data_IF_843003444973
#
_entry.id   IF_843003444973
#
_cell.length_a   1.000
_cell.length_b   1.000
_cell.length_c   1.000
_cell.angle_alpha   90.00
_cell.angle_beta   90.00
_cell.angle_gamma   90.00
#
_symmetry.space_group_name_H-M   'P 1'
#
loop_
_entity.id
_entity.type
_entity.pdbx_description
1 polymer ?
#
# COMPACT_ATOMS: atom_id res chain seq x y z
N UNK A 1 -20.68 -21.33 -25.05
CA UNK A 1 -19.81 -20.97 -25.54
C UNK A 1 -19.93 -19.69 -26.49
N UNK A 2 -20.61 -19.09 -26.93
CA UNK A 2 -20.55 -18.00 -28.07
C UNK A 2 -20.91 -16.84 -27.66
N UNK A 3 -21.48 -16.36 -26.35
CA UNK A 3 -21.58 -14.96 -26.15
C UNK A 3 -20.31 -13.45 -25.67
N UNK A 4 -19.15 -14.05 -25.48
CA UNK A 4 -18.05 -13.27 -25.65
C UNK A 4 -17.47 -12.75 -26.13
N UNK A 5 -17.92 -12.81 -28.29
CA UNK A 5 -17.27 -12.61 -29.43
C UNK A 5 -17.62 -11.05 -29.50
N UNK A 6 -18.19 -10.74 -28.80
CA UNK A 6 -18.90 -8.74 -29.11
C UNK A 6 -19.22 -8.05 -27.87
N UNK A 7 -17.67 -8.14 -26.90
CA UNK A 7 -17.25 -7.68 -25.77
C UNK A 7 -17.18 -6.06 -26.57
N UNK A 8 -16.46 -6.19 -27.42
CA UNK A 8 -16.03 -4.58 -28.24
C UNK A 8 -17.44 -3.98 -28.42
N UNK A 9 -18.41 -4.76 -28.63
CA UNK A 9 -19.81 -3.79 -29.28
C UNK A 9 -20.82 -2.95 -27.84
N UNK A 10 -20.01 -3.56 -26.76
CA UNK A 10 -20.37 -3.25 -26.01
C UNK A 10 -20.62 -1.84 -24.98
N UNK A 11 -21.66 -1.06 -24.22
CA UNK A 11 -21.03 0.16 -23.66
C UNK A 11 -20.85 -0.56 -22.51
N UNK A 12 -19.82 0.12 -21.57
CA UNK A 12 -19.28 -0.03 -20.30
C UNK A 12 -20.53 -0.47 -19.46
N UNK A 13 -21.63 0.19 -19.48
CA UNK A 13 -22.67 -0.72 -18.50
C UNK A 13 -22.93 -1.84 -18.89
N UNK A 14 -23.43 -2.56 -20.17
CA UNK A 14 -23.60 -3.52 -20.60
C UNK A 14 -22.10 -4.22 -20.60
N UNK A 15 -21.07 -3.49 -20.25
CA UNK A 15 -20.16 -5.19 -19.87
C UNK A 15 -19.88 -5.32 -18.51
N UNK A 16 -20.33 -4.48 -17.77
CA UNK A 16 -20.88 -4.52 -16.15
C UNK A 16 -22.09 -5.55 -15.58
N UNK A 17 -23.12 -5.38 -16.72
CA UNK A 17 -24.22 -6.25 -17.03
C UNK A 17 -24.01 -7.27 -16.71
N UNK A 18 -23.28 -7.96 -18.59
CA UNK A 18 -23.22 -8.70 -18.79
C UNK A 18 -21.56 -9.86 -18.09
N UNK A 19 -21.13 -9.17 -16.89
CA UNK A 19 -20.17 -9.78 -16.32
C UNK A 19 -20.64 -9.83 -14.90
N UNK A 20 -21.68 -9.53 -14.23
CA UNK A 20 -22.93 -9.76 -13.47
C UNK A 20 -23.61 -10.74 -13.31
N UNK A 21 -24.49 -10.96 -14.63
CA UNK A 21 -24.98 -12.43 -15.31
C UNK A 21 -24.92 -13.48 -15.79
N UNK A 22 -23.16 -14.11 -15.76
CA UNK A 22 -23.06 -14.90 -16.54
C UNK A 22 -21.77 -15.19 -15.43
N UNK A 23 -21.16 -15.22 -14.47
CA UNK A 23 -20.55 -15.62 -14.16
C UNK A 23 -18.94 -15.55 -14.41
N UNK A 24 -18.58 -14.75 -15.11
CA UNK A 24 -17.53 -14.45 -16.84
C UNK A 24 -16.17 -14.25 -15.75
N UNK A 25 -16.84 -13.51 -14.98
CA UNK A 25 -15.17 -13.25 -13.17
C UNK A 25 -14.37 -14.81 -13.22
N UNK A 26 -14.77 -16.13 -13.63
CA UNK A 26 -14.04 -17.27 -13.59
C UNK A 26 -13.32 -17.48 -14.15
N UNK A 27 -12.32 -16.33 -15.17
CA UNK A 27 -10.85 -16.95 -15.96
C UNK A 27 -10.48 -15.78 -16.04
N UNK A 28 -9.07 -15.18 -15.92
CA UNK A 28 -7.87 -14.51 -15.86
C UNK A 28 -8.77 -13.57 -17.33
N UNK A 29 -8.27 -14.53 -18.62
CA UNK A 29 -8.71 -13.69 -19.93
C UNK A 29 -9.85 -12.69 -20.11
N UNK A 30 -10.62 -13.33 -19.52
CA UNK A 30 -12.23 -12.71 -19.73
C UNK A 30 -12.15 -11.22 -19.04
N UNK A 31 -11.44 -11.67 -17.59
CA UNK A 31 -11.32 -10.04 -16.88
C UNK A 31 -10.44 -9.57 -17.46
N UNK A 32 -9.36 -9.63 -18.00
CA UNK A 32 -8.45 -8.63 -18.53
C UNK A 32 -9.50 -7.75 -20.31
N UNK A 33 -9.94 -8.85 -20.71
CA UNK A 33 -11.09 -8.28 -21.35
C UNK A 33 -11.77 -6.98 -21.49
N UNK A 34 -12.75 -7.40 -20.09
CA UNK A 34 -13.45 -6.00 -19.43
C UNK A 34 -12.71 -5.21 -18.98
N UNK A 35 -11.61 -5.46 -18.50
CA UNK A 35 -10.77 -4.32 -18.14
C UNK A 35 -9.97 -3.65 -19.12
N UNK A 36 -9.56 -4.20 -20.48
CA UNK A 36 -8.86 -3.23 -21.45
C UNK A 36 -10.04 -2.23 -21.88
N UNK A 37 -11.44 -2.89 -21.59
CA UNK A 37 -12.41 -2.22 -22.33
C UNK A 37 -12.78 -0.75 -21.26
N UNK A 38 -12.89 -1.20 -19.54
CA UNK A 38 -13.31 0.37 -19.42
C UNK A 38 -11.94 0.76 -19.64
N UNK A 39 -10.50 0.33 -19.56
CA UNK A 39 -9.30 1.73 -20.41
C UNK A 39 -9.53 2.05 -21.31
N UNK A 40 -10.52 1.64 -22.35
CA UNK A 40 -10.95 2.65 -23.91
C UNK A 40 -11.85 3.22 -23.87
N UNK A 41 -11.42 5.05 -24.34
CA UNK A 41 -12.08 5.88 -24.04
C UNK A 41 -12.17 6.89 -22.83
N UNK A 42 -13.52 7.32 -22.48
CA UNK A 42 -13.61 7.90 -20.54
C UNK A 42 -13.28 6.86 -19.96
N UNK A 43 -12.14 6.61 -19.33
CA UNK A 43 -12.07 5.63 -18.40
C UNK A 43 -12.40 5.68 -17.27
N UNK A 44 -12.55 7.19 -16.92
CA UNK A 44 -13.44 7.62 -15.61
C UNK A 44 -14.35 7.03 -15.10
N UNK A 45 -15.53 7.54 -16.21
CA UNK A 45 -16.53 7.18 -17.05
C UNK A 45 -17.32 6.20 -16.68
N UNK A 46 -16.25 5.08 -17.77
CA UNK A 46 -16.66 3.50 -17.79
C UNK A 46 -16.15 2.78 -16.03
N UNK A 47 -15.42 3.31 -15.25
CA UNK A 47 -14.87 2.85 -13.95
C UNK A 47 -15.88 2.83 -12.82
N UNK A 48 -16.65 4.15 -13.36
CA UNK A 48 -17.45 5.31 -12.44
C UNK A 48 -18.92 3.97 -12.59
N UNK A 49 -19.32 3.99 -14.06
CA UNK A 49 -20.40 3.48 -14.45
C UNK A 49 -20.53 1.88 -13.90
N UNK A 50 -18.86 1.02 -13.99
CA UNK A 50 -19.07 -0.54 -13.50
C UNK A 50 -19.12 -0.53 -12.32
N UNK A 51 -18.78 0.77 -11.62
CA UNK A 51 -18.88 0.25 -10.46
C UNK A 51 -20.33 0.76 -9.39
N UNK A 52 -20.90 1.68 -9.93
CA UNK A 52 -22.35 1.95 -9.70
C UNK A 52 -23.00 1.13 -10.45
N UNK A 53 -22.83 0.14 -11.26
CA UNK A 53 -23.67 -1.36 -11.31
C UNK A 53 -23.66 -2.46 -10.46
N UNK A 54 -21.97 -2.21 -9.98
CA UNK A 54 -21.41 -3.29 -9.13
C UNK A 54 -22.48 -2.78 -7.52
N UNK A 55 -22.61 -1.52 -7.48
CA UNK A 55 -23.59 -1.38 -6.33
C UNK A 55 -25.09 -1.29 -6.42
N UNK A 56 -25.64 -1.42 -7.49
CA UNK A 56 -27.06 -1.53 -7.87
C UNK A 56 -27.34 -2.64 -7.44
N UNK A 57 -27.20 -4.02 -7.53
CA UNK A 57 -27.62 -4.97 -7.50
C UNK A 57 -27.51 -5.60 -5.93
N UNK A 58 -27.33 -4.98 -5.53
CA UNK A 58 -27.92 -5.20 -3.93
C UNK A 58 -26.29 -6.07 -3.24
N UNK A 59 -26.25 -6.39 -1.91
CA UNK A 59 -24.56 -6.49 -1.21
C UNK A 59 -24.24 -7.92 -1.31
N UNK A 60 -24.53 -9.03 -1.91
CA UNK A 60 -24.16 -10.36 -2.12
C UNK A 60 -23.25 -11.00 -2.95
N UNK A 61 -22.50 -11.60 -2.73
CA UNK A 61 -21.70 -12.61 -3.50
C UNK A 61 -20.40 -12.18 -4.53
N UNK A 62 -20.34 -11.00 -5.34
CA UNK A 62 -19.05 -10.59 -6.75
C UNK A 62 -18.09 -9.90 -6.00
N UNK A 63 -17.84 -8.82 -4.50
CA UNK A 63 -16.66 -8.53 -4.04
C UNK A 63 -15.54 -9.27 -3.72
N UNK A 64 -15.18 -10.34 -3.51
CA UNK A 64 -14.07 -11.00 -3.52
C UNK A 64 -13.53 -11.16 -4.69
N UNK A 65 -14.13 -11.75 -6.02
CA UNK A 65 -14.05 -12.00 -7.10
C UNK A 65 -13.77 -10.66 -8.38
N UNK A 66 -14.41 -9.76 -8.25
CA UNK A 66 -14.31 -8.48 -8.54
C UNK A 66 -12.76 -8.45 -7.74
N UNK A 67 -12.45 -8.13 -6.77
CA UNK A 67 -10.95 -7.65 -5.79
C UNK A 67 -10.18 -8.75 -5.87
N UNK A 68 -10.07 -9.74 -6.36
CA UNK A 68 -8.83 -10.79 -6.91
C UNK A 68 -8.83 -10.53 -8.63
N UNK A 69 -9.77 -10.13 -9.31
CA UNK A 69 -9.66 -9.43 -10.89
C UNK A 69 -8.91 -8.43 -10.93
N UNK A 70 -9.02 -7.47 -9.78
CA UNK A 70 -8.48 -6.37 -9.69
C UNK A 70 -6.76 -6.54 -9.55
N UNK A 71 -6.87 -7.60 -8.44
CA UNK A 71 -5.67 -7.98 -8.15
C UNK A 71 -4.72 -8.28 -9.21
N UNK A 72 -5.20 -9.14 -9.98
CA UNK A 72 -4.58 -9.69 -11.09
C UNK A 72 -3.70 -8.85 -11.93
N UNK A 73 -4.88 -8.47 -12.67
CA UNK A 73 -4.44 -7.22 -13.59
C UNK A 73 -3.58 -5.76 -12.98
N UNK A 74 -3.88 -5.53 -11.61
CA UNK A 74 -3.34 -4.44 -10.96
C UNK A 74 -1.81 -3.81 -11.58
N UNK A 75 -1.34 -5.01 -11.89
CA UNK A 75 0.08 -4.12 -12.07
C UNK A 75 0.03 -3.54 -13.69
N UNK A 76 -0.70 -3.76 -14.54
CA UNK A 76 -1.14 -3.06 -15.58
C UNK A 76 -2.08 -1.19 -15.20
N UNK A 77 -2.57 -1.54 -14.17
CA UNK A 77 -3.25 -0.09 -13.62
C UNK A 77 -2.66 0.95 -13.55
N UNK A 78 -2.92 2.34 -14.17
CA UNK A 78 -2.32 3.35 -13.86
C UNK A 78 -2.39 3.70 -12.02
N UNK A 79 -1.07 4.42 -11.52
CA UNK A 79 -0.79 4.66 -10.11
C UNK A 79 -2.40 5.51 -9.71
N UNK A 80 -2.71 6.81 -10.37
CA UNK A 80 -3.74 7.72 -9.97
C UNK A 80 -4.85 6.81 -9.93
N UNK A 81 -4.73 5.58 -10.99
CA UNK A 81 -5.91 4.78 -11.20
C UNK A 81 -6.37 3.86 -10.37
N UNK A 82 -4.88 3.22 -9.54
CA UNK A 82 -5.20 2.33 -8.39
C UNK A 82 -5.30 2.81 -7.21
N UNK A 83 -4.98 4.06 -6.96
CA UNK A 83 -5.76 4.90 -5.76
C UNK A 83 -7.09 5.54 -5.68
N UNK A 84 -7.54 5.47 -6.97
CA UNK A 84 -9.24 5.41 -7.74
C UNK A 84 -10.29 4.76 -7.23
N UNK A 85 -9.52 3.19 -7.08
CA UNK A 85 -10.20 2.21 -7.36
C UNK A 85 -10.50 1.43 -5.93
N UNK A 86 -9.05 1.78 -5.17
CA UNK A 86 -8.96 1.68 -3.58
C UNK A 86 -9.98 2.32 -3.06
N UNK A 87 -10.29 3.58 -3.22
CA UNK A 87 -10.96 4.70 -2.59
C UNK A 87 -12.66 4.23 -2.90
N UNK A 88 -12.68 3.45 -3.89
CA UNK A 88 -13.96 3.41 -4.46
C UNK A 88 -14.01 1.78 -3.52
N UNK A 89 -13.42 0.88 -3.28
CA UNK A 89 -13.67 0.08 -2.72
C UNK A 89 -13.89 0.25 -0.58
N UNK A 90 -13.21 1.03 -0.41
CA UNK A 90 -13.73 1.90 0.79
C UNK A 90 -14.76 2.02 1.01
N UNK A 91 -15.07 3.34 0.14
CA UNK A 91 -16.73 3.28 0.05
C UNK A 91 -18.04 2.41 0.17
N UNK A 92 -17.40 1.58 -0.71
CA UNK A 92 -18.18 0.23 -1.05
C UNK A 92 -18.75 -0.33 0.26
N UNK A 93 -17.39 -0.59 1.19
CA UNK A 93 -17.43 -1.33 2.53
C UNK A 93 -17.94 -0.56 3.61
N UNK A 94 -17.79 0.95 3.64
CA UNK A 94 -18.29 1.62 4.46
C UNK A 94 -19.85 1.63 4.35
N UNK A 95 -20.32 1.45 3.25
CA UNK A 95 -21.88 1.88 2.89
C UNK A 95 -22.60 0.50 3.56
N UNK A 96 -21.81 -0.46 3.29
CA UNK A 96 -21.96 -2.13 3.28
C UNK A 96 -21.98 -2.45 5.08
N UNK A 97 -21.04 -1.55 5.62
CA UNK A 97 -21.21 -2.12 7.04
C UNK A 97 -22.21 -1.25 7.97
N UNK A 98 -22.70 -0.10 7.54
CA UNK A 98 -23.96 0.55 7.76
C UNK A 98 -25.38 0.00 7.82
N UNK A 99 -25.17 -1.36 7.14
CA UNK A 99 -26.18 -1.91 7.18
C UNK A 99 -26.32 -3.20 8.12
N UNK A 100 -24.89 -3.74 8.49
CA UNK A 100 -24.69 -4.71 8.99
C UNK A 100 -24.62 -4.51 10.91
N UNK A 101 -24.19 -3.50 10.94
CA UNK A 101 -24.19 -2.17 12.60
C UNK A 101 -23.00 -3.36 12.89
N UNK A 102 -22.02 -3.63 11.63
CA UNK A 102 -20.65 -3.69 12.67
C UNK A 102 -19.50 -3.07 11.89
N UNK A 103 -18.39 -3.20 12.93
CA UNK A 103 -17.19 -2.65 11.99
C UNK A 103 -16.45 -3.15 10.60
N UNK A 104 -16.77 -4.67 10.90
CA UNK A 104 -16.16 -5.65 9.49
C UNK A 104 -17.39 -6.91 9.57
N UNK A 105 -17.61 -7.13 8.49
CA UNK A 105 -18.42 -8.32 8.48
C UNK A 105 -16.64 -9.49 8.29
N UNK A 106 -16.86 -10.16 9.08
CA UNK A 106 -15.73 -11.56 9.33
C UNK A 106 -16.04 -12.60 9.53
N UNK A 107 -15.86 -13.63 8.95
CA UNK A 107 -15.99 -14.87 9.02
C UNK A 107 -15.09 -15.12 9.99
N UNK A 108 -15.93 -16.17 10.90
CA UNK A 108 -15.24 -16.61 12.56
C UNK A 108 -13.76 -16.87 12.17
N UNK A 109 -13.19 -16.83 13.08
CA UNK A 109 -11.38 -16.95 12.89
C UNK A 109 -10.99 -16.40 11.81
N UNK A 110 -11.05 -15.31 11.29
CA UNK A 110 -10.34 -14.72 9.76
C UNK A 110 -9.41 -13.48 10.22
N UNK A 111 -8.18 -13.75 10.04
CA UNK A 111 -7.24 -12.88 10.47
C UNK A 111 -7.06 -11.84 9.63
N UNK A 112 -6.61 -10.59 10.10
CA UNK A 112 -6.59 -9.11 9.80
C UNK A 112 -6.01 -9.39 8.23
N UNK A 113 -4.94 -9.77 8.29
CA UNK A 113 -4.38 -10.46 6.86
C UNK A 113 -5.11 -10.76 5.78
N UNK A 114 -6.21 -11.70 6.74
CA UNK A 114 -6.91 -12.25 5.12
C UNK A 114 -8.56 -11.98 4.81
N UNK A 115 -8.51 -10.87 5.99
CA UNK A 115 -9.62 -10.02 5.75
C UNK A 115 -8.82 -8.81 4.49
N UNK A 116 -8.25 -8.71 5.15
CA UNK A 116 -7.58 -6.91 4.09
C UNK A 116 -7.46 -7.95 2.44
N UNK A 117 -6.35 -8.98 2.58
CA UNK A 117 -6.84 -9.29 1.29
C UNK A 117 -7.29 -9.98 0.61
N UNK A 118 -9.14 -10.41 1.25
CA UNK A 118 -10.05 -10.81 0.73
C UNK A 118 -10.92 -9.22 0.15
N UNK A 119 -10.55 -8.05 0.55
CA UNK A 119 -11.39 -7.22 0.39
C UNK A 119 -10.76 -6.12 -0.39
N UNK A 120 -9.42 -6.11 -0.57
CA UNK A 120 -8.67 -4.71 -1.07
C UNK A 120 -7.50 -5.55 -2.09
N UNK A 121 -7.32 -7.21 -2.21
CA UNK A 121 -5.97 -7.60 -2.85
C UNK A 121 -4.52 -6.94 -3.11
N UNK A 122 -3.88 -6.74 -3.76
CA UNK A 122 -2.78 -5.93 -4.51
C UNK A 122 -3.16 -4.26 -4.07
N UNK A 123 -4.42 -4.15 -4.26
CA UNK A 123 -4.62 -2.56 -4.12
C UNK A 123 -4.71 -2.17 -2.63
N UNK A 124 -4.35 -2.91 -1.47
CA UNK A 124 -4.59 -2.88 -0.24
C UNK A 124 -3.40 -1.70 0.07
N UNK A 125 -2.17 -1.04 -0.46
CA UNK A 125 -1.33 -0.53 -0.43
C UNK A 125 -1.79 0.94 -0.66
N UNK A 126 -2.62 1.28 -1.46
CA UNK A 126 -3.36 2.44 -1.80
C UNK A 126 -4.58 2.84 -0.68
N UNK A 127 -4.73 1.69 0.17
CA UNK A 127 -5.84 2.13 1.05
C UNK A 127 -5.45 3.40 2.60
N UNK A 128 -5.83 4.73 2.97
CA UNK A 128 -5.02 5.09 4.48
C UNK A 128 -5.24 4.10 5.16
N UNK A 129 -4.46 3.86 6.35
CA UNK A 129 -4.29 3.15 7.03
C UNK A 129 -5.30 3.26 8.51
N UNK A 130 -5.81 5.05 8.20
CA UNK A 130 -7.18 5.61 8.99
C UNK A 130 -8.20 4.43 8.18
N UNK A 131 -8.51 4.43 7.54
CA UNK A 131 -9.91 3.55 6.97
C UNK A 131 -9.52 1.94 7.13
N UNK A 132 -8.11 1.22 6.86
CA UNK A 132 -8.35 0.31 7.77
C UNK A 132 -8.65 0.26 9.27
N UNK A 133 -8.77 1.08 9.93
CA UNK A 133 -8.91 1.10 11.19
C UNK A 133 -9.86 1.08 11.83
N UNK A 134 -10.68 1.70 10.44
CA UNK A 134 -12.74 1.49 10.52
C UNK A 134 -13.29 0.15 10.50
N UNK A 135 -12.44 -0.75 9.93
CA UNK A 135 -12.36 -2.07 9.61
C UNK A 135 -11.93 -3.24 10.23
N UNK A 136 -11.39 -2.82 11.69
CA UNK A 136 -11.43 -3.15 13.09
C UNK A 136 -10.02 -3.94 12.58
N UNK A 137 -9.04 -3.33 11.97
CA UNK A 137 -7.47 -4.18 11.43
C UNK A 137 -6.83 -3.99 12.08
N UNK A 138 -6.40 -5.09 13.04
CA UNK A 138 -5.44 -4.61 14.02
C UNK A 138 -3.82 -4.27 13.64
N UNK A 139 -3.39 -3.36 13.40
CA UNK A 139 -2.06 -2.96 12.55
C UNK A 139 -0.94 -3.54 12.18
N UNK A 140 -0.39 -3.51 13.51
CA UNK A 140 0.57 -4.50 14.12
C UNK A 140 0.40 -6.71 13.46
N UNK A 141 -0.97 -6.82 13.53
CA UNK A 141 -1.17 -8.38 13.24
C UNK A 141 -1.45 -8.43 11.66
N UNK A 142 -1.21 -7.48 10.97
CA UNK A 142 -1.49 -7.32 9.28
C UNK A 142 0.21 -6.57 8.66
N UNK A 143 1.03 -6.40 9.52
CA UNK A 143 2.39 -5.52 9.10
C UNK A 143 2.62 -6.37 7.72
N UNK A 144 2.84 -7.53 7.13
CA UNK A 144 2.82 -8.37 6.00
C UNK A 144 1.63 -7.74 4.83
N UNK A 145 0.63 -7.11 4.62
CA UNK A 145 0.05 -6.35 3.94
C UNK A 145 -0.17 -5.12 3.52
N UNK A 146 1.11 -4.04 4.61
CA UNK A 146 0.63 -3.21 4.75
C UNK A 146 1.69 -2.50 3.51
N UNK A 147 1.72 -1.25 2.99
CA UNK A 147 2.71 -1.05 1.82
C UNK A 147 3.76 0.22 2.72
N UNK A 148 4.86 0.49 2.73
CA UNK A 148 5.80 1.27 3.59
C UNK A 148 5.05 2.43 3.84
N UNK A 149 4.32 3.44 3.13
CA UNK A 149 3.51 4.13 3.84
C UNK A 149 2.53 3.96 5.15
N UNK A 150 1.60 3.02 4.85
CA UNK A 150 0.91 2.61 5.86
C UNK A 150 1.54 2.23 6.90
N UNK A 151 2.78 1.37 6.73
CA UNK A 151 3.80 1.04 8.46
C UNK A 151 3.82 2.42 8.89
N UNK A 152 4.33 3.49 7.97
CA UNK A 152 4.60 4.43 8.42
C UNK A 152 3.53 5.54 9.65
N UNK A 153 2.15 5.66 9.03
CA UNK A 153 1.21 6.12 9.91
C UNK A 153 0.65 4.97 10.71
N UNK A 154 1.04 3.82 10.81
CA UNK A 154 0.30 3.02 11.99
C UNK A 154 1.62 3.17 13.44
N UNK A 155 3.19 3.02 12.46
CA UNK A 155 4.20 3.65 13.61
C UNK A 155 3.58 4.54 14.26
N UNK A 156 3.38 5.49 13.53
CA UNK A 156 2.68 6.96 14.75
C UNK A 156 1.52 6.78 15.31
N UNK A 157 0.93 6.20 14.96
CA UNK A 157 -0.37 5.87 15.90
C UNK A 157 0.04 4.45 16.88
N UNK A 158 0.70 3.45 16.85
CA UNK A 158 0.79 2.24 17.33
C UNK A 158 1.64 2.15 18.55
N UNK A 159 2.07 3.45 19.50
CA UNK A 159 3.14 3.36 20.18
C UNK A 159 4.71 2.27 19.89
N UNK A 160 4.60 2.42 18.61
CA UNK A 160 5.78 1.39 18.27
C UNK A 160 6.95 2.39 18.09
N UNK A 161 7.01 3.47 18.50
CA UNK A 161 8.32 4.49 18.72
C UNK A 161 8.96 4.74 20.35
N UNK A 162 7.97 3.96 21.33
CA UNK A 162 8.42 3.46 22.26
C UNK A 162 9.02 2.01 22.68
N UNK A 163 8.63 1.04 22.05
CA UNK A 163 8.73 -0.31 22.33
C UNK A 163 10.09 -0.98 20.69
N UNK A 164 10.87 -1.20 21.25
CA UNK A 164 11.87 -1.74 20.50
C UNK A 164 11.18 -2.81 19.98
N UNK A 165 10.24 -3.82 20.25
CA UNK A 165 9.77 -4.88 20.04
C UNK A 165 8.85 -4.92 19.01
N UNK A 166 8.00 -3.72 19.00
CA UNK A 166 7.00 -3.53 18.10
C UNK A 166 7.80 -2.82 16.41
N UNK A 167 8.77 -2.16 17.20
CA UNK A 167 10.15 -1.77 15.64
C UNK A 167 10.40 -2.84 15.22
N UNK A 168 11.19 -3.82 16.12
CA UNK A 168 11.63 -5.02 15.42
C UNK A 168 11.01 -5.29 14.43
N UNK A 169 9.17 -5.44 14.67
CA UNK A 169 8.30 -6.11 13.57
C UNK A 169 8.13 -5.04 12.32
N UNK A 170 8.22 -3.71 12.66
CA UNK A 170 8.40 -2.74 11.55
C UNK A 170 9.35 -3.08 10.91
N UNK A 171 10.57 -3.45 11.23
CA UNK A 171 11.55 -3.40 10.40
C UNK A 171 11.71 -4.79 10.01
N UNK A 172 11.24 -5.69 10.12
CA UNK A 172 11.08 -7.01 9.25
C UNK A 172 9.92 -6.67 8.88
N UNK A 173 9.16 -6.24 8.36
CA UNK A 173 8.26 -5.95 7.77
C UNK A 173 9.02 -5.12 6.53
N UNK A 174 9.76 -3.89 7.09
CA UNK A 174 10.68 -3.30 5.89
C UNK A 174 11.57 -3.96 4.75
N UNK A 175 12.19 -4.99 5.46
CA UNK A 175 13.22 -5.82 5.00
C UNK A 175 12.97 -6.49 3.71
N UNK A 176 11.43 -6.75 3.66
CA UNK A 176 10.52 -7.92 3.01
C UNK A 176 10.55 -7.54 1.58
N UNK A 177 11.32 -7.75 0.77
CA UNK A 177 12.04 -7.51 -0.85
C UNK A 177 13.01 -6.64 -0.56
N UNK A 178 12.45 -5.47 -1.48
CA UNK A 178 13.05 -4.31 -1.50
C UNK A 178 13.21 -3.48 -0.55
N UNK A 179 14.35 -3.35 0.48
CA UNK A 179 14.72 -2.99 1.50
C UNK A 179 15.34 -1.30 1.65
N UNK A 180 15.69 -1.22 0.75
CA UNK A 180 16.19 0.23 0.44
C UNK A 180 15.35 0.94 0.28
N UNK A 181 14.42 0.84 -1.06
CA UNK A 181 12.88 1.30 -1.28
C UNK A 181 12.08 1.57 0.06
N UNK A 182 11.71 0.49 0.62
CA UNK A 182 10.94 -0.10 1.26
C UNK A 182 11.07 1.09 2.90
N UNK A 183 12.28 1.26 3.20
CA UNK A 183 13.15 2.11 3.85
C UNK A 183 13.12 3.63 3.98
N UNK A 184 13.46 4.00 2.79
CA UNK A 184 13.10 5.14 2.17
C UNK A 184 11.69 5.72 2.24
N UNK A 185 10.85 5.39 1.57
CA UNK A 185 9.21 5.49 1.58
C UNK A 185 9.07 5.49 3.23
N UNK A 186 9.08 4.70 3.40
CA UNK A 186 8.93 4.40 5.70
C UNK A 186 9.58 5.40 6.03
N UNK A 187 10.80 6.15 5.86
CA UNK A 187 11.46 7.40 6.79
C UNK A 187 10.92 8.49 6.40
N UNK A 188 10.61 8.44 4.84
CA UNK A 188 10.35 9.69 4.01
C UNK A 188 8.63 9.96 4.28
N UNK A 189 7.80 9.21 4.71
CA UNK A 189 6.27 9.26 5.11
C UNK A 189 6.43 9.49 6.69
N UNK A 190 7.31 8.90 7.36
CA UNK A 190 7.45 9.41 9.08
C UNK A 190 7.77 10.41 9.16
N UNK A 191 8.78 11.28 8.69
CA UNK A 191 9.00 12.65 8.31
C UNK A 191 8.08 13.67 8.16
N UNK A 192 7.45 13.42 7.28
CA UNK A 192 6.36 14.31 6.71
C UNK A 192 5.50 14.80 7.80
N UNK A 193 5.08 14.13 9.08
CA UNK A 193 4.72 14.48 10.02
C UNK A 193 4.60 15.58 11.00
N UNK A 194 6.37 16.13 10.65
CA UNK A 194 7.22 16.68 11.34
C UNK A 194 7.67 16.09 12.62
N UNK A 195 8.02 16.69 13.63
CA UNK A 195 8.88 15.87 14.28
C UNK A 195 8.35 14.76 15.46
N UNK A 196 8.90 13.73 14.64
CA UNK A 196 8.32 12.65 15.52
C UNK A 196 9.41 12.38 17.34
N UNK A 197 8.69 12.05 18.31
CA UNK A 197 9.25 11.64 19.31
C UNK A 197 9.48 10.23 19.68
N UNK A 198 10.67 9.87 19.39
CA UNK A 198 11.57 8.47 19.46
C UNK A 198 12.13 7.87 20.59
N UNK A 199 11.84 7.61 21.08
CA UNK A 199 12.62 6.52 22.55
C UNK A 199 14.43 6.50 21.92
N UNK A 200 15.13 6.77 22.93
CA UNK A 200 16.25 6.17 22.58
C UNK A 200 16.50 4.94 22.18
N UNK A 201 16.24 4.12 22.90
CA UNK A 201 16.43 2.67 22.66
C UNK A 201 15.88 2.39 21.20
N UNK A 202 14.62 3.22 20.73
CA UNK A 202 14.04 2.68 19.93
C UNK A 202 14.73 3.25 18.73
N UNK A 203 15.46 4.80 18.57
CA UNK A 203 16.14 5.80 17.87
C UNK A 203 16.92 4.72 17.38
N UNK A 204 18.12 4.06 18.47
CA UNK A 204 18.87 3.33 18.41
C UNK A 204 19.06 2.20 17.62
N UNK A 205 18.22 1.68 17.63
CA UNK A 205 17.93 0.32 16.80
C UNK A 205 17.66 0.77 15.15
N UNK A 206 16.50 1.76 15.19
CA UNK A 206 15.99 1.74 13.82
C UNK A 206 17.34 2.82 13.13
N UNK A 207 18.10 3.56 13.94
CA UNK A 207 19.42 3.90 13.01
C UNK A 207 19.98 2.62 12.71
N UNK A 208 20.45 1.75 13.04
CA UNK A 208 21.14 0.80 13.30
C UNK A 208 21.05 -0.11 12.38
N UNK A 209 19.56 -0.68 12.17
CA UNK A 209 18.92 -1.16 10.78
C UNK A 209 18.69 -0.29 9.65
N UNK A 210 18.55 1.04 9.60
CA UNK A 210 18.30 1.72 8.73
C UNK A 210 19.73 1.92 7.98
N UNK A 211 20.73 2.19 8.69
CA UNK A 211 22.47 2.45 8.20
C UNK A 211 22.81 0.76 7.88
N UNK A 212 22.67 -0.17 8.54
CA UNK A 212 22.96 -1.03 7.66
C UNK A 212 22.49 -1.52 5.99
N UNK A 213 21.14 -0.95 6.21
CA UNK A 213 20.61 -1.18 4.61
C UNK A 213 20.96 0.09 3.97
N UNK A 214 20.91 1.28 4.22
CA UNK A 214 21.88 2.14 2.85
C UNK A 214 23.37 2.20 2.92
N UNK A 215 23.65 1.66 3.86
CA UNK A 215 25.28 2.23 3.63
C UNK A 215 25.61 0.88 2.70
N UNK A 216 24.87 -0.06 2.25
CA UNK A 216 25.26 -0.96 0.90
C UNK A 216 25.37 -0.19 -0.41
N UNK A 217 24.37 0.51 -0.47
CA UNK A 217 23.85 1.57 -1.52
C UNK A 217 24.95 2.68 -1.93
N UNK A 218 25.86 2.95 -1.15
CA UNK A 218 26.98 4.86 -0.71
C UNK A 218 27.96 4.71 -2.02
N UNK A 219 27.95 3.54 -2.58
CA UNK A 219 28.94 3.56 -3.90
C UNK A 219 28.32 4.17 -4.82
N UNK A 220 26.49 3.94 -4.90
CA UNK A 220 25.63 4.50 -5.90
C UNK A 220 25.03 5.76 -6.04
N UNK A 221 24.92 6.05 -4.46
CA UNK A 221 24.72 7.52 -4.11
C UNK A 221 25.18 8.58 -5.04
N UNK A 222 23.77 8.81 -5.82
CA UNK A 222 23.83 10.57 -6.28
C UNK A 222 24.03 11.56 -5.55
N UNK A 223 24.23 12.54 -5.78
CA UNK A 223 24.19 14.08 -4.81
C UNK A 223 23.18 14.31 -4.05
N UNK A 224 21.97 14.12 -5.23
CA UNK A 224 20.74 13.81 -4.78
C UNK A 224 20.43 12.74 -3.62
N UNK A 225 20.59 12.13 -4.09
CA UNK A 225 20.02 10.68 -3.05
C UNK A 225 20.71 10.78 -1.50
N UNK A 226 22.11 11.34 -1.39
CA UNK A 226 22.87 11.87 -0.24
C UNK A 226 22.00 12.73 0.48
N UNK A 227 21.69 14.35 0.30
CA UNK A 227 20.56 15.16 -0.02
C UNK A 227 19.81 14.62 1.03
N UNK A 228 18.73 13.79 -0.01
CA UNK A 228 17.74 13.55 0.51
C UNK A 228 17.42 12.64 1.68
N UNK A 229 18.40 11.51 1.88
CA UNK A 229 18.77 10.47 3.22
C UNK A 229 19.18 11.24 4.42
N UNK A 230 20.34 12.42 4.33
CA UNK A 230 20.33 13.06 5.41
C UNK A 230 20.19 14.45 5.76
N UNK A 231 19.65 15.04 5.00
CA UNK A 231 18.99 15.99 5.11
C UNK A 231 17.05 16.12 5.02
N UNK A 232 16.90 14.54 5.19
CA UNK A 232 15.39 14.27 4.99
C UNK A 232 15.24 13.28 5.79
N UNK A 233 15.21 11.60 5.18
CA UNK A 233 14.79 10.53 5.79
C UNK A 233 15.73 10.58 7.52
N UNK A 234 16.73 10.97 7.55
CA UNK A 234 17.60 10.75 8.74
C UNK A 234 17.31 11.45 9.83
N UNK A 235 17.01 12.70 9.72
CA UNK A 235 16.62 13.60 10.75
C UNK A 235 16.33 12.74 11.86
N UNK A 236 15.44 12.39 11.98
CA UNK A 236 14.75 11.85 13.61
C UNK A 236 15.65 10.95 14.00
N UNK A 237 16.58 10.28 13.12
CA UNK A 237 17.09 9.32 13.57
C UNK A 237 19.45 9.26 13.67
N UNK A 238 19.74 10.97 13.23
CA UNK A 238 20.90 11.51 13.46
C UNK A 238 20.77 11.61 14.83
N UNK A 239 20.84 12.05 15.61
CA UNK A 239 20.69 11.84 17.35
C UNK A 239 21.75 10.66 17.84
N UNK A 240 21.24 9.45 16.74
CA UNK A 240 22.12 8.10 17.39
C UNK A 240 22.67 7.58 16.41
N UNK A 241 23.50 8.23 15.42
CA UNK A 241 24.73 8.13 14.63
C UNK A 241 25.68 7.85 15.60
N UNK A 242 26.82 6.88 15.09
CA UNK A 242 27.88 6.06 16.27
C UNK A 242 28.94 7.11 14.91
N UNK A 243 29.98 7.13 15.43
CA UNK A 243 31.54 7.87 14.78
C UNK A 243 32.04 6.49 14.25
N UNK A 244 31.24 5.27 13.97
CA UNK A 244 31.67 4.33 12.90
C UNK A 244 31.15 4.37 11.81
N UNK A 245 29.36 4.63 11.58
CA UNK A 245 28.69 5.11 10.97
C UNK A 245 28.64 6.27 10.00
N UNK A 246 29.72 7.22 11.20
CA UNK A 246 30.78 8.62 10.00
C UNK A 246 31.16 8.75 9.64
N UNK A 247 32.52 7.29 9.74
CA UNK A 247 33.12 6.92 9.42
C UNK A 247 33.09 6.77 7.96
N UNK A 248 32.58 5.56 7.92
CA UNK A 248 31.78 4.78 6.96
C UNK A 248 30.94 5.29 5.61
N UNK A 249 30.20 6.73 6.19
CA UNK A 249 29.65 7.77 5.65
C UNK A 249 30.93 8.58 4.74
N UNK A 250 31.56 9.14 5.49
CA UNK A 250 32.75 9.80 4.68
C UNK A 250 33.52 9.69 3.31
N UNK A 251 33.96 8.19 3.96
CA UNK A 251 35.12 7.56 3.26
C UNK A 251 34.23 7.10 1.57
N UNK A 252 32.88 7.43 1.64
CA UNK A 252 32.19 6.60 0.45
C UNK A 252 31.38 8.20 0.05
N UNK A 253 31.43 9.64 0.03
CA UNK A 253 31.59 11.06 -0.15
C UNK A 253 32.34 11.16 -0.99
N UNK A 254 31.64 10.83 -2.22
CA UNK A 254 32.85 12.47 -3.19
C UNK A 254 33.40 13.75 -2.43
N UNK A 255 34.63 14.22 -3.16
CA UNK A 255 34.65 15.69 -2.86
C UNK A 255 33.39 17.04 -2.99
N UNK A 256 32.25 16.52 -4.13
CA UNK A 256 31.49 17.32 -4.55
C UNK A 256 30.25 17.17 -3.82
N UNK A 257 29.96 15.80 -3.01
CA UNK A 257 29.02 15.91 -2.04
C UNK A 257 29.24 16.60 -1.04
N UNK A 258 30.69 16.76 -0.54
CA UNK A 258 30.85 17.37 1.12
C UNK A 258 30.50 18.59 0.63
N UNK A 259 30.16 19.65 0.28
CA UNK A 259 29.76 21.01 0.11
C UNK A 259 28.64 21.02 0.69
N UNK A 260 27.55 19.66 0.98
CA UNK A 260 26.13 19.66 0.69
C UNK A 260 25.21 18.82 1.69
N UNK A 261 26.62 18.32 2.75
CA UNK A 261 26.18 17.88 4.36
C UNK A 261 26.71 19.06 4.84
#
# INVERSE_FOLDING_TARGET
>A
MQLFGSLDLLSPTQVAELTLSFGALNGTSQMIRVFNRLETGDAFTNVDVFLTALTSQGPYLLLPLSVQGLSDVSGNIPENNKQGLAAVLVAYLKQSLQQVNQPACRLNNQTDANWVSKNFGKLSGYVSYLDLTQFNISGLGSLDLLSPTQVAELTLSSGALNSTIQMIRVFNRLETGDAFTNVDVFLTALTSQGTVNITPSVRDFMMNQTFKIISVHFPEFETSTWISWFTGNLIPLLPSITSEMLTITISNISCTNYEVM
#
